data_IF_440397143041
#
_entry.id   IF_440397143041
#
_cell.length_a   1.000
_cell.length_b   1.000
_cell.length_c   1.000
_cell.angle_alpha   90.00
_cell.angle_beta   90.00
_cell.angle_gamma   90.00
#
_symmetry.space_group_name_H-M   'P 1'
#
loop_
_entity.id
_entity.type
_entity.pdbx_description
1 polymer ?
#
# COMPACT_ATOMS: atom_id res chain seq x y z
N UNK A 1 -10.76 -18.46 -7.55
CA UNK A 1 -9.64 -17.26 -6.59
C UNK A 1 -9.31 -18.09 -5.37
N UNK A 2 -7.83 -17.88 -5.47
CA UNK A 2 -6.91 -18.24 -4.24
C UNK A 2 -5.74 -17.30 -3.83
N UNK A 3 -6.41 -16.26 -2.62
CA UNK A 3 -6.43 -15.09 -1.93
C UNK A 3 -5.45 -15.75 -0.85
N UNK A 4 -3.77 -15.58 -0.55
CA UNK A 4 -3.25 -15.18 0.45
C UNK A 4 -3.38 -14.00 0.87
N UNK A 5 -3.79 -14.05 2.65
CA UNK A 5 -3.61 -12.62 3.93
C UNK A 5 -2.10 -12.87 3.82
N UNK A 6 -1.64 -11.68 3.89
CA UNK A 6 -0.15 -11.29 4.12
C UNK A 6 0.15 -11.45 5.71
N UNK A 7 1.13 -12.18 5.89
CA UNK A 7 1.77 -11.81 6.97
C UNK A 7 1.90 -10.68 7.60
N UNK A 8 1.72 -9.77 9.11
CA UNK A 8 2.80 -9.12 9.41
C UNK A 8 3.75 -8.88 9.11
N UNK A 9 4.98 -9.79 8.83
CA UNK A 9 6.26 -9.22 9.46
C UNK A 9 6.41 -8.96 7.52
N UNK A 10 6.05 -9.45 6.56
CA UNK A 10 5.86 -9.41 5.01
C UNK A 10 5.53 -8.30 4.81
N UNK A 11 4.21 -7.94 6.05
CA UNK A 11 3.63 -6.61 5.59
C UNK A 11 4.32 -4.91 6.14
N UNK A 12 5.34 -5.27 7.16
CA UNK A 12 5.89 -4.29 7.42
C UNK A 12 6.93 -3.91 6.70
N UNK A 13 7.44 -5.07 5.34
CA UNK A 13 8.27 -4.98 4.87
C UNK A 13 7.88 -4.39 3.92
N UNK A 14 6.17 -4.52 2.87
CA UNK A 14 6.22 -3.86 2.63
C UNK A 14 5.14 -2.31 2.65
N UNK A 15 5.23 -1.56 3.98
CA UNK A 15 5.19 -0.61 4.17
C UNK A 15 6.43 0.19 4.14
N UNK A 16 7.84 -0.23 4.19
CA UNK A 16 9.01 0.12 4.52
C UNK A 16 9.29 0.66 2.73
N UNK A 17 8.72 0.12 2.07
CA UNK A 17 9.14 0.09 0.51
C UNK A 17 7.46 1.12 -0.20
N UNK A 18 6.71 1.57 0.84
CA UNK A 18 5.89 2.03 0.18
C UNK A 18 6.15 3.83 -0.42
N UNK A 19 5.00 3.77 -1.39
CA UNK A 19 5.38 5.58 -1.79
C UNK A 19 3.81 5.18 -1.30
N UNK A 20 3.90 6.96 -1.30
CA UNK A 20 2.29 8.00 -1.52
C UNK A 20 2.02 8.09 -3.25
N UNK A 21 0.71 8.27 -3.48
CA UNK A 21 0.25 8.70 -4.34
C UNK A 21 -1.14 9.09 -4.81
N UNK A 22 -1.18 9.26 -6.15
CA UNK A 22 -2.82 10.17 -6.20
C UNK A 22 -3.22 8.47 -6.80
N UNK A 23 -4.90 8.62 -5.83
CA UNK A 23 -5.32 7.21 -6.46
C UNK A 23 -6.66 7.93 -6.06
N UNK A 24 -7.96 7.93 -6.83
CA UNK A 24 -8.85 8.43 -7.07
C UNK A 24 -9.21 9.91 -6.56
N UNK A 25 -8.62 11.00 -6.80
CA UNK A 25 -8.31 12.24 -6.78
C UNK A 25 -8.18 12.68 -5.71
N UNK A 26 -7.42 11.26 -3.94
CA UNK A 26 -6.81 12.03 -3.40
C UNK A 26 -5.40 10.76 -2.75
N UNK A 27 -4.78 11.29 -1.98
CA UNK A 27 -3.30 10.67 -1.78
C UNK A 27 -3.63 9.40 -1.19
N UNK A 28 -3.14 8.18 -1.41
CA UNK A 28 -3.08 6.95 -0.58
C UNK A 28 -1.59 6.79 -0.83
N UNK A 29 -1.47 6.40 0.32
CA UNK A 29 -0.26 5.00 0.84
C UNK A 29 -0.72 3.74 0.18
N UNK A 30 0.28 3.16 -0.36
CA UNK A 30 0.40 1.68 -1.20
C UNK A 30 1.79 1.48 -1.75
N UNK A 31 2.01 -0.13 -2.75
CA UNK A 31 2.97 -0.21 -3.11
C UNK A 31 2.71 -0.40 -4.69
N UNK A 32 3.92 -0.26 -5.47
CA UNK A 32 4.03 -0.56 -6.43
C UNK A 32 4.48 -2.18 -6.81
N UNK A 33 3.85 -2.62 -8.02
CA UNK A 33 4.07 -4.02 -8.76
C UNK A 33 3.70 -3.96 -9.98
N UNK A 34 4.34 -4.93 -10.80
CA UNK A 34 4.13 -4.69 -12.24
C UNK A 34 3.44 -3.24 -13.10
N UNK A 35 4.14 -2.61 -12.11
CA UNK A 35 3.67 -1.16 -13.30
C UNK A 35 2.74 -0.59 -12.49
N UNK A 36 2.01 -0.88 -11.29
CA UNK A 36 0.46 -0.62 -10.94
C UNK A 36 0.69 -0.42 -9.78
N UNK A 37 -0.43 0.58 -9.06
CA UNK A 37 0.01 0.87 -8.18
C UNK A 37 -1.18 0.74 -7.25
N UNK A 38 -0.62 -0.28 -5.93
CA UNK A 38 -2.00 -1.01 -4.74
C UNK A 38 -2.26 -0.36 -3.72
N UNK A 39 -3.24 0.48 -3.81
CA UNK A 39 -3.84 1.38 -2.75
C UNK A 39 -3.71 0.59 -1.28
N UNK A 40 -3.03 0.95 0.15
CA UNK A 40 -3.44 0.24 1.34
C UNK A 40 -4.02 1.14 2.40
N UNK A 41 -4.22 2.26 2.54
CA UNK A 41 -4.75 3.12 3.43
C UNK A 41 -4.56 4.50 2.52
N UNK A 42 -5.86 5.71 2.78
CA UNK A 42 -5.28 7.13 2.54
C UNK A 42 -4.43 7.19 3.35
N UNK A 43 -3.46 8.11 2.68
CA UNK A 43 -2.32 8.87 3.43
C UNK A 43 -2.57 9.62 4.21
N UNK A 44 -3.94 10.25 4.45
CA UNK A 44 -4.19 11.73 5.28
C UNK A 44 -4.77 10.52 7.06
N UNK A 45 -4.40 9.01 6.66
CA UNK A 45 -4.79 7.97 7.95
C UNK A 45 -3.56 7.39 8.22
N UNK A 46 -2.59 7.40 7.86
CA UNK A 46 -1.07 6.95 8.36
C UNK A 46 -0.46 8.07 9.51
N UNK A 47 -0.74 7.67 10.59
CA UNK A 47 0.16 8.11 11.48
C UNK A 47 1.05 7.43 11.97
N UNK A 48 2.45 8.44 11.39
CA UNK A 48 3.73 7.74 11.25
C UNK A 48 4.08 8.41 12.52
#
# INVERSE_FOLDING_TARGET
NLEALIDRKSFYWLVDIGETAEHDGMNWFGVRSGGQFFPIIPAAELDV
#
